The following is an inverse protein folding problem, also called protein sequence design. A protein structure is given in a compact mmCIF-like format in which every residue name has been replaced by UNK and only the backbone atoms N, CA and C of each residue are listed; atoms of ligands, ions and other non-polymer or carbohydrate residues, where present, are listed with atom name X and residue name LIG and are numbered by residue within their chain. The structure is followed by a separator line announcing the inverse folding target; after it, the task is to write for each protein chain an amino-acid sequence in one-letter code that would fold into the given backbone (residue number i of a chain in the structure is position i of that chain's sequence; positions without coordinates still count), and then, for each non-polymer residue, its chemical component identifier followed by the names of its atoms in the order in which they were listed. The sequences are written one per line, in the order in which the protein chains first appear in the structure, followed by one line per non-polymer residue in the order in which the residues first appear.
data_IF_201010256873
#
_entry.id   IF_201010256873
#
_cell.length_a   1.000
_cell.length_b   1.000
_cell.length_c   1.000
_cell.angle_alpha   90.00
_cell.angle_beta   90.00
_cell.angle_gamma   90.00
#
_symmetry.space_group_name_H-M   'P 1'
#
loop_
_entity.id
_entity.type
_entity.pdbx_description
1 polymer ?
#
# COMPACT_ATOMS: atom_id res chain seq x y z
N UNK A 1 -6.65 -32.62 11.80
CA UNK A 1 -4.74 -32.51 12.10
C UNK A 1 -4.07 -31.37 11.74
N UNK A 2 -4.23 -31.00 13.46
CA UNK A 2 -3.67 -29.19 13.09
C UNK A 2 -2.22 -29.84 12.99
N UNK A 3 -1.57 -28.93 11.66
CA UNK A 3 -0.43 -28.73 11.37
C UNK A 3 -0.01 -27.93 12.55
N UNK A 4 0.89 -28.02 13.03
CA UNK A 4 1.68 -27.26 14.11
C UNK A 4 2.98 -25.74 13.38
N UNK A 5 1.90 -25.15 12.93
CA UNK A 5 2.62 -23.89 12.14
C UNK A 5 3.97 -23.43 13.23
N UNK A 6 3.54 -23.30 14.47
CA UNK A 6 4.46 -23.08 15.37
C UNK A 6 6.03 -23.68 15.28
N UNK A 7 5.84 -25.03 15.50
CA UNK A 7 7.15 -25.84 15.26
C UNK A 7 7.84 -25.74 13.89
N UNK A 8 7.27 -25.30 12.69
CA UNK A 8 8.04 -24.88 11.60
C UNK A 8 8.39 -23.38 11.34
N UNK A 9 7.68 -22.69 12.20
CA UNK A 9 8.37 -21.57 12.04
C UNK A 9 9.35 -21.16 13.14
N UNK A 10 9.48 -22.06 14.21
CA UNK A 10 10.63 -21.99 15.34
C UNK A 10 11.96 -22.64 14.21
N UNK A 11 11.60 -23.58 13.60
CA UNK A 11 12.93 -24.27 12.77
C UNK A 11 13.32 -23.57 11.66
N UNK A 12 12.53 -22.61 10.85
CA UNK A 12 13.21 -21.99 10.06
C UNK A 12 13.82 -20.55 10.60
N UNK A 13 13.48 -19.98 11.99
CA UNK A 13 14.25 -19.22 12.67
C UNK A 13 15.20 -19.30 12.74
N UNK A 14 15.72 -20.60 13.91
CA UNK A 14 16.80 -21.36 13.75
C UNK A 14 17.75 -21.50 12.84
N UNK A 15 17.66 -21.99 11.46
CA UNK A 15 18.16 -22.15 10.28
C UNK A 15 18.63 -21.04 9.94
N UNK A 16 18.01 -19.80 10.06
CA UNK A 16 18.12 -18.34 9.47
C UNK A 16 19.34 -18.10 10.83
N UNK A 17 19.22 -17.90 11.92
CA UNK A 17 20.14 -17.67 13.36
C UNK A 17 21.64 -18.61 12.75
N UNK A 18 21.66 -19.44 12.52
CA UNK A 18 22.45 -20.38 12.41
C UNK A 18 23.49 -20.11 11.15
N UNK A 19 22.98 -19.22 9.85
CA UNK A 19 23.03 -18.89 8.98
C UNK A 19 23.99 -17.65 8.88
N UNK A 20 23.46 -17.08 9.18
CA UNK A 20 23.96 -15.84 9.85
C UNK A 20 25.33 -15.53 11.16
N UNK A 21 25.28 -16.68 12.06
CA UNK A 21 26.10 -16.90 12.96
C UNK A 21 27.58 -17.43 12.24
N UNK A 22 27.39 -18.40 11.24
CA UNK A 22 28.49 -18.72 10.39
C UNK A 22 29.37 -17.50 9.55
N UNK A 23 28.34 -16.53 8.52
CA UNK A 23 28.53 -15.75 8.38
C UNK A 23 29.03 -14.73 9.03
N UNK A 24 28.95 -14.42 10.00
CA UNK A 24 29.45 -13.60 11.10
C UNK A 24 30.93 -14.38 11.58
N UNK A 25 31.17 -15.51 11.39
CA UNK A 25 32.61 -16.09 11.97
C UNK A 25 33.19 -16.23 10.59
N UNK A 26 32.85 -16.05 9.39
CA UNK A 26 33.76 -16.21 8.25
C UNK A 26 34.14 -14.97 7.88
N UNK A 27 33.92 -13.57 8.11
CA UNK A 27 33.98 -11.82 8.30
C UNK A 27 34.85 -11.67 9.24
N UNK A 28 35.30 -12.99 10.25
CA UNK A 28 35.99 -12.74 11.68
C UNK A 28 37.96 -13.12 11.21
N UNK A 29 38.08 -13.98 10.00
CA UNK A 29 39.21 -14.22 9.64
C UNK A 29 40.05 -13.48 8.65
N UNK A 30 39.44 -12.66 8.09
CA UNK A 30 40.47 -12.07 6.99
C UNK A 30 41.01 -10.79 7.59
N UNK A 31 41.08 -10.35 8.95
CA UNK A 31 41.61 -9.20 9.22
C UNK A 31 42.72 -9.73 9.98
N UNK A 32 44.03 -9.66 10.32
CA UNK A 32 45.28 -9.42 10.84
C UNK A 32 46.23 -8.95 9.86
N UNK A 33 47.04 -7.86 10.45
CA UNK A 33 48.24 -7.21 9.54
C UNK A 33 49.50 -7.63 9.82
N UNK A 34 50.26 -7.69 8.40
CA UNK A 34 51.72 -7.82 8.60
C UNK A 34 52.74 -6.95 7.78
N UNK A 35 53.37 -6.25 8.04
CA UNK A 35 54.47 -4.89 7.50
C UNK A 35 55.48 -5.51 6.61
N UNK A 36 55.69 -4.63 5.61
CA UNK A 36 57.11 -4.57 5.40
C UNK A 36 58.19 -5.43 4.79
N UNK A 37 58.40 -4.74 3.36
CA UNK A 37 60.07 -4.61 2.74
C UNK A 37 60.13 -5.25 1.28
N UNK A 38 60.96 -3.55 0.80
CA UNK A 38 61.90 -3.18 -0.28
C UNK A 38 61.57 -3.73 -1.81
N UNK A 39 61.87 -2.79 -2.79
CA UNK A 39 62.76 -2.10 -3.36
C UNK A 39 62.32 -1.88 -4.69
N UNK A 40 62.48 -0.83 -5.45
CA UNK A 40 63.20 -0.14 -6.72
C UNK A 40 62.39 -0.68 -8.03
N UNK A 41 62.55 0.12 -9.08
CA UNK A 41 62.97 1.46 -9.58
C UNK A 41 62.15 2.00 -10.89
N UNK A 42 62.43 3.20 -10.95
CA UNK A 42 62.23 4.24 -12.24
C UNK A 42 62.21 3.82 -13.30
N UNK A 43 61.35 4.96 -13.92
CA UNK A 43 61.47 5.80 -15.44
C UNK A 43 60.26 6.94 -15.55
N UNK A 44 60.16 8.00 -15.41
CA UNK A 44 60.13 9.29 -15.60
C UNK A 44 59.13 9.38 -16.98
N UNK A 45 58.21 10.49 -16.85
CA UNK A 45 58.15 11.68 -16.69
C UNK A 45 58.22 12.17 -18.29
N UNK A 46 57.41 13.86 -18.61
CA UNK A 46 56.30 14.37 -18.13
C UNK A 46 55.11 14.91 -19.17
N UNK A 47 54.53 15.76 -18.62
CA UNK A 47 53.54 17.22 -18.82
C UNK A 47 51.79 16.52 -19.25
N UNK A 48 51.03 17.97 -19.06
CA UNK A 48 50.77 19.18 -17.78
C UNK A 48 49.66 19.62 -17.61
N UNK A 49 49.11 19.84 -16.69
CA UNK A 49 49.04 21.12 -15.97
C UNK A 49 47.62 21.63 -16.13
N UNK A 50 46.86 21.19 -14.70
CA UNK A 50 45.72 22.41 -14.20
C UNK A 50 44.21 22.20 -14.55
N UNK A 51 43.06 22.21 -13.69
CA UNK A 51 42.42 22.73 -12.25
C UNK A 51 41.72 22.11 -11.77
N UNK A 52 41.40 21.52 -10.82
CA UNK A 52 41.76 22.23 -9.66
C UNK A 52 40.31 21.93 -8.49
N UNK A 53 39.81 21.51 -7.91
CA UNK A 53 39.13 21.17 -6.52
C UNK A 53 39.44 20.09 -5.98
N UNK A 54 39.55 20.99 -4.30
CA UNK A 54 39.89 20.16 -3.11
C UNK A 54 39.56 18.66 -2.58
N UNK A 55 40.23 18.04 -2.17
CA UNK A 55 39.72 16.68 -1.36
C UNK A 55 39.91 17.34 0.32
N UNK A 56 38.61 17.15 0.48
CA UNK A 56 38.04 17.25 1.91
C UNK A 56 37.76 15.99 2.53
N UNK A 57 38.80 15.34 3.49
CA UNK A 57 38.41 14.60 4.69
C UNK A 57 37.35 13.55 4.75
N UNK A 58 37.40 12.45 4.14
CA UNK A 58 36.08 11.59 4.33
C UNK A 58 36.31 10.96 5.43
N UNK A 59 36.36 11.19 6.68
CA UNK A 59 36.62 9.96 7.90
C UNK A 59 36.25 8.75 7.92
N UNK A 60 36.68 7.86 8.24
CA UNK A 60 36.38 6.70 8.00
C UNK A 60 34.88 6.07 8.66
N UNK A 61 33.71 4.97 7.76
CA UNK A 61 32.38 4.57 8.00
C UNK A 61 32.05 4.44 9.87
N UNK A 62 31.60 5.32 10.15
CA UNK A 62 30.94 5.15 11.40
C UNK A 62 30.09 4.10 11.97
N UNK A 63 30.62 2.75 12.38
CA UNK A 63 30.15 1.78 12.56
C UNK A 63 28.41 1.55 13.19
N UNK A 64 28.61 2.72 14.14
CA UNK A 64 27.38 2.86 15.02
C UNK A 64 26.22 3.23 14.11
N UNK A 65 26.21 3.44 12.98
CA UNK A 65 25.18 4.24 12.28
C UNK A 65 24.09 2.93 11.97
N UNK A 66 24.81 1.99 11.57
CA UNK A 66 24.03 0.82 11.33
C UNK A 66 23.30 0.01 12.27
N UNK A 67 24.00 0.14 13.95
CA UNK A 67 23.41 -0.78 14.63
C UNK A 67 22.07 0.19 15.58
N UNK A 68 22.60 1.33 15.32
CA UNK A 68 21.05 2.80 15.81
C UNK A 68 19.83 2.38 14.96
N UNK A 69 19.78 1.92 13.50
CA UNK A 69 18.85 1.81 12.41
C UNK A 69 18.04 0.16 12.40
N UNK A 70 19.35 -0.93 13.35
CA UNK A 70 18.63 -2.14 13.72
C UNK A 70 18.29 -2.20 14.96
N UNK A 71 18.70 -1.63 15.84
CA UNK A 71 17.72 -1.21 17.02
C UNK A 71 16.65 -0.76 17.22
N UNK A 72 16.18 0.61 16.73
CA UNK A 72 15.15 1.31 15.91
C UNK A 72 14.33 0.25 15.43
N UNK A 73 14.95 -0.52 14.36
CA UNK A 73 14.06 -1.53 14.04
C UNK A 73 13.12 -2.71 14.44
N UNK A 74 14.75 -3.36 15.25
CA UNK A 74 13.82 -4.00 16.47
C UNK A 74 13.16 -4.31 17.39
N UNK A 75 13.13 -2.09 18.03
CA UNK A 75 12.34 -1.63 18.75
C UNK A 75 10.70 -1.89 18.29
N UNK A 76 10.86 -1.62 16.74
CA UNK A 76 9.33 -1.50 16.28
C UNK A 76 8.45 -2.92 15.96
N UNK A 77 9.70 -3.63 15.81
CA UNK A 77 9.29 -5.43 15.97
C UNK A 77 8.94 -5.89 17.22
N UNK A 78 9.27 -5.52 18.31
CA UNK A 78 8.91 -5.99 19.63
C UNK A 78 7.15 -5.35 20.07
N UNK A 79 7.05 -4.05 19.81
CA UNK A 79 6.00 -3.47 19.82
C UNK A 79 4.92 -3.92 18.78
N UNK A 80 5.17 -4.60 17.69
CA UNK A 80 4.51 -4.60 16.38
C UNK A 80 2.97 -5.70 16.88
N UNK A 81 2.95 -6.66 17.43
CA UNK A 81 1.62 -7.55 18.59
C UNK A 81 0.92 -6.49 19.01
N UNK A 82 1.34 -6.10 19.99
CA UNK A 82 0.44 -4.67 20.93
C UNK A 82 -0.46 -4.02 19.68
N UNK A 83 0.70 -2.61 18.97
CA UNK A 83 -0.08 -2.37 18.14
C UNK A 83 -0.94 -3.03 16.81
N UNK A 84 -0.50 -4.11 16.58
CA UNK A 84 -2.09 -4.79 16.05
C UNK A 84 -3.11 -5.14 16.50
N UNK A 85 -2.81 -5.47 18.05
CA UNK A 85 -4.20 -6.18 18.46
C UNK A 85 -4.88 -4.63 18.71
N UNK A 86 -4.36 -3.33 19.15
CA UNK A 86 -4.27 -2.04 19.34
C UNK A 86 -5.65 -1.60 17.67
N UNK A 87 -4.76 -1.86 17.15
CA UNK A 87 -5.37 -1.75 15.76
C UNK A 87 -6.60 -2.30 15.26
N UNK A 88 -6.79 -3.88 15.60
CA UNK A 88 -7.41 -4.27 15.63
C UNK A 88 -9.50 -4.00 16.31
N UNK A 89 -8.31 -3.02 17.66
CA UNK A 89 -9.28 -3.03 18.63
C UNK A 89 -10.51 -1.87 17.97
N UNK A 90 -9.93 -0.69 17.46
CA UNK A 90 -10.26 -0.13 16.38
C UNK A 90 -11.10 0.00 15.64
N UNK A 91 -10.60 -0.80 14.94
CA UNK A 91 -10.82 -1.39 13.17
C UNK A 91 -12.28 -2.11 13.81
N UNK A 92 -12.66 -2.60 14.80
CA UNK A 92 -13.90 -3.38 15.32
C UNK A 92 -14.71 -2.71 16.00
N UNK A 93 -14.01 -1.45 16.47
CA UNK A 93 -14.96 0.10 16.94
C UNK A 93 -15.66 1.02 15.31
N UNK A 94 -15.20 0.89 14.48
CA UNK A 94 -15.61 1.96 13.23
C UNK A 94 -16.37 1.35 13.01
N UNK A 95 -17.21 1.84 12.67
CA UNK A 95 -18.78 1.62 11.45
C UNK A 95 -18.12 1.55 9.83
N UNK A 96 -18.41 0.79 9.26
CA UNK A 96 -18.13 -0.04 7.49
C UNK A 96 -18.85 1.68 6.62
N UNK A 97 -20.31 2.09 7.30
CA UNK A 97 -21.20 2.64 6.39
C UNK A 97 -20.68 3.79 5.97
N UNK A 98 -20.76 3.84 5.08
CA UNK A 98 -20.23 5.73 4.04
C UNK A 98 -21.32 6.25 3.98
N UNK A 99 -21.21 7.39 4.69
CA UNK A 99 -22.25 8.62 4.33
C UNK A 99 -21.83 9.50 3.38
N UNK A 100 -22.75 9.68 2.30
CA UNK A 100 -22.24 10.87 0.70
C UNK A 100 -22.26 12.04 1.61
N UNK A 101 -22.84 12.75 2.52
CA UNK A 101 -22.30 13.93 3.04
C UNK A 101 -20.86 14.06 3.28
N UNK A 102 -20.06 13.22 3.90
CA UNK A 102 -18.60 13.22 4.21
C UNK A 102 -17.59 13.13 3.11
N UNK A 103 -18.37 12.29 1.94
CA UNK A 103 -17.74 12.40 0.34
C UNK A 103 -17.03 14.13 0.20
N UNK A 104 -16.05 14.23 0.32
CA UNK A 104 -15.56 15.70 -0.52
C UNK A 104 -15.43 16.33 0.48
N UNK A 105 -15.72 16.28 2.02
CA UNK A 105 -15.24 16.96 3.28
C UNK A 105 -13.80 16.79 3.26
N UNK A 106 -13.13 18.06 3.12
CA UNK A 106 -11.43 18.07 3.65
C UNK A 106 -11.26 17.54 5.60
N UNK A 107 -11.89 17.62 5.76
CA UNK A 107 -12.06 17.51 7.31
C UNK A 107 -12.30 15.78 7.94
N UNK A 108 -13.46 15.30 7.17
CA UNK A 108 -13.16 13.99 7.36
C UNK A 108 -12.86 13.01 6.39
N UNK A 109 -12.24 13.59 5.64
CA UNK A 109 -10.60 12.52 5.07
C UNK A 109 -10.11 11.07 5.57
N UNK A 110 -9.76 11.42 6.61
CA UNK A 110 -9.29 10.50 7.35
C UNK A 110 -9.93 9.46 7.58
N UNK A 111 -10.73 9.70 8.08
CA UNK A 111 -12.40 8.44 8.90
C UNK A 111 -12.84 7.84 7.51
N UNK A 112 -13.58 8.96 6.76
CA UNK A 112 -13.63 8.63 5.16
C UNK A 112 -12.62 7.59 4.45
N UNK A 113 -11.35 7.83 4.89
CA UNK A 113 -10.23 7.06 4.19
C UNK A 113 -10.64 5.35 4.70
N UNK A 114 -10.35 5.62 6.45
CA UNK A 114 -10.85 4.46 7.13
C UNK A 114 -11.69 3.55 6.90
N UNK A 115 -12.86 4.27 6.73
CA UNK A 115 -14.23 3.46 5.90
C UNK A 115 -13.98 2.96 4.87
N UNK A 116 -13.58 3.41 3.80
CA UNK A 116 -13.14 2.76 2.77
C UNK A 116 -12.09 1.59 2.95
N UNK A 117 -11.18 1.86 3.36
CA UNK A 117 -10.90 0.47 3.99
C UNK A 117 -11.42 -0.77 4.72
N UNK A 118 -11.99 -0.37 5.53
CA UNK A 118 -12.56 -1.67 6.55
C UNK A 118 -13.85 -2.05 5.46
N UNK A 119 -14.54 -1.48 4.71
CA UNK A 119 -15.52 -2.13 4.29
C UNK A 119 -14.83 -2.59 2.67
N UNK A 120 -13.79 -2.59 2.14
CA UNK A 120 -12.91 -3.40 1.27
C UNK A 120 -12.42 -4.64 2.07
N UNK A 121 -12.42 -4.50 3.31
CA UNK A 121 -12.02 -5.73 4.33
C UNK A 121 -13.00 -6.63 4.43
N UNK A 122 -13.80 -5.76 4.45
CA UNK A 122 -15.50 -6.74 4.79
C UNK A 122 -15.76 -7.27 3.39
N UNK A 123 -15.79 -6.79 2.38
CA UNK A 123 -16.38 -7.56 1.13
C UNK A 123 -15.21 -8.74 0.79
N UNK A 124 -13.62 -8.71 1.19
CA UNK A 124 -12.88 -9.76 0.85
C UNK A 124 -13.64 -10.70 2.16
N UNK A 125 -13.71 -10.31 3.09
CA UNK A 125 -14.34 -11.52 4.36
C UNK A 125 -15.22 -12.66 3.58
N UNK A 126 -16.26 -11.52 3.11
CA UNK A 126 -17.35 -12.31 2.70
C UNK A 126 -17.38 -13.25 1.33
N UNK A 127 -15.81 -12.70 0.56
CA UNK A 127 -15.79 -13.83 -0.87
C UNK A 127 -14.74 -15.06 0.29
N UNK A 128 -13.92 -14.47 1.10
CA UNK A 128 -13.38 -15.98 2.05
C UNK A 128 -14.33 -16.68 2.35
N UNK A 129 -15.80 -16.55 2.81
CA UNK A 129 -16.63 -16.93 3.18
C UNK A 129 -17.10 -17.63 2.17
N UNK A 130 -17.26 -17.03 1.16
CA UNK A 130 -17.52 -17.86 -0.30
C UNK A 130 -16.92 -18.56 -1.52
N UNK A 131 -15.31 -18.96 -1.06
CA UNK A 131 -14.53 -18.53 -2.29
C UNK A 131 -14.79 -19.99 -2.53
N UNK A 132 -15.78 -21.40 -1.85
CA UNK A 132 -15.64 -22.50 -2.57
C UNK A 132 -16.75 -22.34 -4.29
N UNK A 133 -18.03 -21.55 -3.79
CA UNK A 133 -19.11 -20.93 -4.76
C UNK A 133 -18.44 -19.88 -5.54
N UNK A 134 -17.36 -18.92 -5.31
CA UNK A 134 -17.00 -18.03 -6.55
C UNK A 134 -15.30 -17.73 -6.99
N UNK A 135 -15.35 -18.08 -7.39
CA UNK A 135 -14.10 -17.58 -8.56
C UNK A 135 -12.66 -18.07 -7.61
N UNK A 136 -12.36 -19.04 -6.94
CA UNK A 136 -10.97 -19.32 -6.09
C UNK A 136 -10.14 -18.71 -6.69
N UNK A 137 -9.88 -19.09 -7.72
CA UNK A 137 -8.46 -18.75 -9.03
C UNK A 137 -8.22 -17.15 -8.24
N UNK A 138 -8.98 -16.06 -8.36
CA UNK A 138 -9.02 -14.78 -8.80
C UNK A 138 -8.88 -14.26 -7.05
N UNK A 139 -8.96 -14.60 -6.28
CA UNK A 139 -9.38 -13.98 -4.33
C UNK A 139 -7.93 -13.94 -4.27
N UNK A 140 -6.70 -14.70 -4.45
CA UNK A 140 -5.73 -14.75 -4.03
C UNK A 140 -4.80 -13.27 -5.22
N UNK A 141 -4.98 -13.00 -6.25
CA UNK A 141 -4.41 -12.44 -7.11
C UNK A 141 -5.45 -10.68 -7.20
N UNK A 142 -6.26 -10.74 -6.61
CA UNK A 142 -7.26 -9.90 -5.94
C UNK A 142 -6.86 -8.81 -4.82
N UNK A 143 -6.36 -10.04 -3.97
CA UNK A 143 -5.98 -9.42 -2.56
C UNK A 143 -4.30 -9.22 -2.84
N UNK A 144 -3.65 -9.75 -3.72
CA UNK A 144 -2.07 -9.24 -3.80
C UNK A 144 -2.34 -7.62 -4.72
N UNK A 145 -2.87 -7.37 -5.24
CA UNK A 145 -3.67 -6.39 -6.18
C UNK A 145 -4.27 -5.23 -5.23
N UNK A 146 -4.95 -5.69 -4.30
CA UNK A 146 -5.34 -4.91 -3.65
C UNK A 146 -4.38 -3.95 -2.23
N UNK A 147 -3.54 -5.00 -1.83
CA UNK A 147 -2.41 -4.55 -0.81
C UNK A 147 -1.88 -3.21 -1.19
N UNK A 148 -1.66 -2.58 -2.01
CA UNK A 148 -1.09 -1.28 -2.12
C UNK A 148 -2.58 -0.19 -1.78
N UNK A 149 -3.49 -0.50 -2.11
CA UNK A 149 -4.22 0.36 -2.04
C UNK A 149 -4.69 0.46 -0.10
N UNK A 150 -4.88 -0.89 0.15
CA UNK A 150 -5.19 -0.87 2.04
C UNK A 150 -4.12 -0.47 2.56
N UNK A 151 -3.51 -0.34 1.91
CA UNK A 151 -2.00 0.48 2.79
C UNK A 151 -1.98 1.77 2.80
N UNK A 152 -2.22 2.30 1.52
CA UNK A 152 -2.78 4.05 1.40
C UNK A 152 -3.78 4.70 2.18
N UNK A 153 -5.03 3.32 2.03
CA UNK A 153 -5.73 3.85 2.72
C UNK A 153 -6.39 4.39 4.03
N UNK A 154 -5.00 3.45 4.89
CA UNK A 154 -4.89 3.22 6.25
C UNK A 154 -3.97 3.92 6.38
N UNK A 155 -2.83 4.82 5.45
CA UNK A 155 -2.49 6.08 5.51
C UNK A 155 -2.69 7.52 5.39
N UNK A 156 -3.77 7.26 4.94
CA UNK A 156 -4.37 8.56 4.51
C UNK A 156 -3.37 9.13 3.30
N UNK A 157 -3.00 8.49 2.38
CA UNK A 157 -2.38 8.77 1.46
C UNK A 157 -2.98 9.08 0.14
N UNK A 158 -4.02 8.59 -0.43
CA UNK A 158 -4.47 8.36 -1.62
C UNK A 158 -4.89 9.96 -1.79
N UNK A 159 -4.91 10.08 -3.21
CA UNK A 159 -5.40 11.47 -3.71
C UNK A 159 -6.20 12.25 -3.38
N UNK A 160 -6.73 13.36 -3.24
CA UNK A 160 -8.46 13.65 -2.26
C UNK A 160 -9.31 13.30 -3.77
N UNK A 161 -9.32 13.12 -4.64
CA UNK A 161 -9.90 13.06 -6.02
C UNK A 161 -10.19 11.73 -6.60
N UNK A 162 -9.35 10.81 -6.30
CA UNK A 162 -9.57 9.18 -6.08
C UNK A 162 -10.27 8.59 -5.29
N UNK A 163 -10.07 9.45 -3.99
CA UNK A 163 -10.55 9.12 -2.84
C UNK A 163 -12.41 8.99 -2.66
N UNK A 164 -12.54 10.35 -3.18
CA UNK A 164 -13.67 10.65 -3.55
C UNK A 164 -14.78 10.03 -4.28
N UNK A 165 -14.12 9.76 -5.84
CA UNK A 165 -14.28 8.47 -6.23
C UNK A 165 -14.25 7.45 -6.30
N UNK A 166 -13.77 6.66 -5.55
CA UNK A 166 -13.13 5.71 -4.87
C UNK A 166 -14.64 5.57 -3.51
N UNK A 167 -14.75 6.02 -2.78
CA UNK A 167 -15.76 6.63 -2.01
C UNK A 167 -17.23 6.42 -2.38
N UNK A 168 -17.37 7.14 -3.41
CA UNK A 168 -18.81 6.96 -4.51
C UNK A 168 -19.43 5.59 -4.69
N UNK A 169 -18.32 5.10 -5.37
CA UNK A 169 -18.34 3.66 -5.99
C UNK A 169 -18.56 2.44 -4.55
N UNK A 170 -17.91 3.00 -3.42
CA UNK A 170 -18.26 2.16 -2.56
C UNK A 170 -19.83 2.23 -1.59
N UNK A 171 -19.51 3.83 -1.52
CA UNK A 171 -21.13 4.51 -1.15
C UNK A 171 -22.18 3.57 -1.98
N UNK A 172 -22.21 3.64 -3.38
CA UNK A 172 -23.16 3.19 -4.06
C UNK A 172 -23.47 1.28 -4.01
N UNK A 173 -22.11 0.72 -4.11
CA UNK A 173 -22.42 -0.43 -3.82
C UNK A 173 -22.62 -1.14 -2.09
N UNK A 174 -22.63 -0.23 -1.25
CA UNK A 174 -23.56 -0.76 0.03
C UNK A 174 -25.09 -0.24 -0.33
N UNK A 175 -25.28 0.21 -0.98
CA UNK A 175 -27.29 0.68 -1.19
C UNK A 175 -27.81 -0.35 -2.08
N UNK A 176 -28.42 -0.67 -1.67
CA UNK A 176 -29.88 -1.92 -2.16
C UNK A 176 -29.96 -1.82 -3.54
N UNK A 177 -30.17 -2.34 -4.61
CA UNK A 177 -30.20 -2.11 -6.07
C UNK A 177 -29.35 -1.11 -6.81
N UNK A 178 -28.21 -0.69 -6.25
CA UNK A 178 -27.92 0.76 -6.56
C UNK A 178 -26.58 0.49 -7.05
N UNK A 179 -26.76 -1.19 -7.44
CA UNK A 179 -25.11 -2.02 -8.45
C UNK A 179 -24.68 -0.98 -9.55
N UNK A 180 -25.77 -0.78 -10.53
CA UNK A 180 -25.59 0.32 -12.27
C UNK A 180 -25.02 1.68 -11.09
N UNK A 181 -24.93 1.94 -10.65
CA UNK A 181 -24.75 3.53 -10.30
C UNK A 181 -23.31 3.15 -9.57
N UNK A 182 -22.82 1.74 -8.70
CA UNK A 182 -21.39 1.83 -8.46
C UNK A 182 -20.86 1.70 -10.25
N UNK A 183 -21.27 0.40 -11.33
CA UNK A 183 -20.63 0.34 -12.08
C UNK A 183 -20.61 1.76 -12.57
N UNK A 184 -21.03 2.97 -12.72
CA UNK A 184 -21.30 4.42 -13.67
C UNK A 184 -20.24 4.92 -12.73
N UNK A 185 -20.39 4.86 -11.57
CA UNK A 185 -19.39 6.03 -10.35
C UNK A 185 -17.53 5.13 -10.93
N UNK A 186 -17.50 3.99 -11.03
CA UNK A 186 -16.29 3.29 -11.50
C UNK A 186 -15.91 3.44 -12.35
N UNK A 187 -16.66 3.37 -14.00
CA UNK A 187 -15.96 3.70 -15.19
C UNK A 187 -15.59 5.33 -14.96
N UNK A 188 -15.90 6.18 -14.23
CA UNK A 188 -15.69 7.68 -14.54
C UNK A 188 -14.39 7.15 -13.39
N UNK A 189 -14.09 6.82 -12.22
CA UNK A 189 -12.90 6.51 -11.88
C UNK A 189 -11.77 5.54 -12.73
N UNK A 190 -12.37 5.30 -13.34
CA UNK A 190 -10.87 4.49 -13.88
C UNK A 190 -10.70 5.21 -15.82
N UNK A 191 -11.31 6.41 -15.77
CA UNK A 191 -11.55 7.05 -16.99
C UNK A 191 -10.37 8.50 -16.34
N UNK A 192 -10.42 9.19 -15.42
CA UNK A 192 -9.74 9.92 -14.80
C UNK A 192 -10.70 10.56 -14.33
N UNK A 193 -11.89 10.63 -14.32
CA UNK A 193 -13.26 11.57 -14.06
C UNK A 193 -13.51 11.43 -12.60
N UNK A 194 -13.61 12.58 -12.29
CA UNK A 194 -14.03 12.71 -10.27
C UNK A 194 -15.86 12.12 -10.32
N UNK A 195 -15.70 11.51 -9.84
CA UNK A 195 -17.13 10.35 -9.37
C UNK A 195 -17.82 10.91 -8.13
N UNK A 196 -18.67 11.63 -7.97
CA UNK A 196 -19.41 12.16 -6.89
C UNK A 196 -20.95 11.20 -6.43
N UNK A 197 -21.63 11.21 -5.60
CA UNK A 197 -23.19 10.66 -5.57
C UNK A 197 -23.72 11.38 -5.63
N UNK A 198 -25.18 10.94 -5.86
CA UNK A 198 -25.95 11.79 -6.69
C UNK A 198 -26.56 12.53 -5.81
N UNK A 199 -27.25 14.03 -6.05
CA UNK A 199 -27.37 14.67 -5.13
C UNK A 199 -26.36 15.52 -3.84
N UNK A 200 -25.26 15.04 -4.29
CA UNK A 200 -23.56 15.50 -3.61
C UNK A 200 -22.99 16.54 -4.73
N UNK A 201 -22.52 17.67 -5.61
CA UNK A 201 -21.85 18.12 -6.26
C UNK A 201 -20.43 18.94 -5.23
N UNK A 202 -19.51 19.06 -5.77
CA UNK A 202 -18.81 19.44 -5.79
C UNK A 202 -18.80 21.21 -5.89
N UNK A 203 -19.86 21.75 -5.86
CA UNK A 203 -19.94 23.21 -6.24
C UNK A 203 -20.80 24.19 -5.45
N UNK A 204 -20.11 24.64 -4.90
CA UNK A 204 -21.03 25.54 -4.18
C UNK A 204 -21.20 26.85 -5.45
N UNK A 205 -21.94 27.98 -5.26
CA UNK A 205 -22.18 28.77 -6.05
C UNK A 205 -21.45 29.38 -6.56
N UNK A 206 -20.09 29.36 -6.30
CA UNK A 206 -19.18 30.51 -6.77
C UNK A 206 -18.03 29.50 -7.60
N UNK A 207 -17.87 28.29 -7.46
CA UNK A 207 -16.87 27.37 -8.29
C UNK A 207 -17.21 27.31 -9.73
N UNK A 208 -18.14 28.11 -10.32
CA UNK A 208 -18.66 27.46 -11.76
C UNK A 208 -17.15 28.11 -12.85
N UNK A 209 -16.73 28.77 -12.39
CA UNK A 209 -15.49 29.08 -13.42
C UNK A 209 -14.34 28.25 -13.67
N UNK A 210 -13.87 27.65 -13.06
CA UNK A 210 -13.15 26.64 -12.66
C UNK A 210 -13.03 25.21 -13.50
N UNK A 211 -14.35 25.15 -13.25
CA UNK A 211 -14.79 23.55 -13.81
C UNK A 211 -14.34 23.39 -15.45
N UNK A 212 -14.50 23.90 -16.32
CA UNK A 212 -14.00 23.92 -17.89
C UNK A 212 -12.88 23.16 -17.83
N UNK A 213 -11.84 23.80 -16.88
CA UNK A 213 -10.57 23.05 -17.15
C UNK A 213 -10.21 22.06 -16.26
N UNK A 214 -11.17 21.61 -15.35
CA UNK A 214 -11.08 20.38 -14.19
C UNK A 214 -11.42 19.40 -15.12
N UNK A 215 -11.87 19.42 -16.21
CA UNK A 215 -12.09 17.98 -17.05
C UNK A 215 -11.26 17.71 -18.05
N UNK A 216 -9.73 18.70 -17.95
CA UNK A 216 -8.98 18.42 -19.09
C UNK A 216 -7.30 18.54 -18.42
N UNK A 217 -7.28 18.33 -17.34
CA UNK A 217 -5.56 19.12 -16.74
C UNK A 217 -4.95 17.31 -16.62
N UNK A 218 -5.81 16.34 -16.76
CA UNK A 218 -4.97 15.20 -16.42
C UNK A 218 -5.29 14.22 -18.26
N UNK A 219 -4.37 14.22 -19.11
CA UNK A 219 -4.39 13.79 -20.17
C UNK A 219 -4.45 12.91 -20.90
N UNK A 220 -4.27 12.08 -18.97
CA UNK A 220 -4.02 10.38 -18.80
C UNK A 220 -5.48 9.70 -18.05
N UNK A 221 -5.87 8.66 -18.65
CA UNK A 221 -6.92 7.72 -17.53
C UNK A 221 -6.42 7.24 -16.55
N UNK A 222 -7.08 7.71 -14.76
CA UNK A 222 -6.62 6.61 -13.90
C UNK A 222 -5.89 5.45 -14.19
N UNK A 223 -6.52 4.89 -14.65
CA UNK A 223 -6.51 2.90 -15.47
C UNK A 223 -4.63 3.05 -16.31
N UNK A 224 -4.08 4.22 -17.00
CA UNK A 224 -2.85 4.60 -17.51
C UNK A 224 -1.97 5.26 -16.70
N UNK A 225 -2.60 5.58 -16.00
CA UNK A 225 -1.43 6.36 -14.80
C UNK A 225 0.14 5.39 -14.28
N UNK A 226 -0.14 4.53 -13.74
CA UNK A 226 0.60 3.67 -12.98
C UNK A 226 0.40 2.19 -13.04
N UNK A 227 1.46 1.14 -12.88
CA UNK A 227 0.54 -0.34 -13.10
C UNK A 227 -0.08 -0.69 -11.71
N UNK A 228 0.34 -0.28 -10.75
CA UNK A 228 0.02 -0.77 -9.47
C UNK A 228 -1.15 -0.27 -9.36
N UNK A 229 -1.54 1.10 -9.96
CA UNK A 229 -2.76 1.91 -9.83
C UNK A 229 -3.92 1.11 -11.03
N UNK A 230 -3.59 0.89 -11.67
CA UNK A 230 -3.97 0.29 -12.86
C UNK A 230 -4.57 -1.36 -12.40
N UNK A 231 -3.61 -1.90 -11.53
CA UNK A 231 -4.02 -3.51 -10.76
C UNK A 231 -5.21 -3.35 -9.52
N UNK A 232 -5.03 -2.04 -8.83
CA UNK A 232 -5.74 -1.95 -7.91
C UNK A 232 -7.31 -1.64 -8.11
N UNK A 233 -7.26 -0.52 -9.50
CA UNK A 233 -8.51 -0.19 -9.82
C UNK A 233 -9.62 -1.23 -10.70
N UNK A 234 -8.62 -2.41 -11.55
CA UNK A 234 -9.62 -3.42 -12.13
C UNK A 234 -9.63 -4.54 -11.29
N UNK A 235 -8.85 -4.29 -9.55
CA UNK A 235 -9.45 -5.42 -8.60
C UNK A 235 -10.62 -4.91 -7.60
N UNK A 236 -11.13 -3.23 -7.99
CA UNK A 236 -12.23 -2.93 -7.34
C UNK A 236 -13.20 -3.38 -8.24
N UNK A 237 -13.02 -3.73 -9.73
CA UNK A 237 -14.08 -4.07 -10.45
C UNK A 237 -14.45 -5.52 -9.85
N UNK A 238 -13.75 -6.43 -9.83
CA UNK A 238 -13.95 -7.69 -9.50
C UNK A 238 -14.47 -7.55 -8.06
N UNK A 239 -14.08 -6.64 -7.20
CA UNK A 239 -15.28 -6.81 -5.87
C UNK A 239 -16.66 -6.31 -5.86
N UNK A 240 -16.68 -5.72 -7.12
CA UNK A 240 -18.16 -4.82 -7.79
C UNK A 240 -18.90 -5.94 -8.16
N UNK A 241 -18.05 -7.33 -8.87
CA UNK A 241 -18.85 -8.45 -9.89
C UNK A 241 -18.86 -9.33 -8.23
N UNK A 242 -18.39 -9.33 -7.52
CA UNK A 242 -18.07 -10.61 -6.47
C UNK A 242 -19.52 -9.60 -6.04
N UNK A 243 -20.36 -8.97 -4.88
CA UNK A 243 -20.93 -8.29 -4.47
C UNK A 243 -22.30 -8.25 -5.26
N UNK A 244 -22.10 -7.84 -6.65
CA UNK A 244 -23.40 -8.37 -7.36
C UNK A 244 -24.06 -9.75 -7.19
N UNK A 245 -22.97 -10.54 -7.66
CA UNK A 245 -23.46 -12.36 -7.04
C UNK A 245 -23.90 -12.28 -5.89
N UNK A 246 -22.95 -12.15 -4.98
CA UNK A 246 -23.14 -12.27 -3.37
C UNK A 246 -24.71 -11.76 -2.86
N UNK A 247 -25.09 -10.39 -3.58
CA UNK A 247 -26.38 -9.80 -3.29
C UNK A 247 -27.30 -11.19 -4.00
N UNK A 248 -27.09 -11.19 -5.57
CA UNK A 248 -28.42 -12.22 -5.91
C UNK A 248 -28.61 -13.44 -5.36
N UNK A 249 -27.40 -13.72 -4.89
CA UNK A 249 -27.26 -15.34 -4.21
C UNK A 249 -27.78 -15.56 -2.55
N UNK A 250 -27.90 -14.24 -2.01
CA UNK A 250 -27.91 -14.58 -0.69
C UNK A 250 -29.33 -13.18 -0.30
N UNK A 251 -29.58 -12.64 -1.33
CA UNK A 251 -31.19 -11.84 -0.73
C UNK A 251 -32.18 -12.65 -1.79
N UNK A 252 -31.86 -13.33 -2.36
CA UNK A 252 -33.41 -14.10 -2.76
C UNK A 252 -33.86 -15.53 -1.70
N UNK A 253 -33.40 -14.58 -0.57
CA UNK A 253 -34.21 -15.64 0.37
C UNK A 253 -34.69 -15.37 1.48
N UNK A 254 -34.64 -14.09 1.50
CA UNK A 254 -35.78 -12.79 2.15
C UNK A 254 -36.92 -12.31 1.08
#
# INVERSE_FOLDING_TARGET
MDLDLSSILKAEIFKKQKELIYAKDAQSLSDEPSQARERANIDEIPGQIEQGETIDDKEPPDDNQSDKDIVTTVGKLKDRPERIQEAIAQDKTTFTTIDPSQIGSTKDEPVLSMRCNLYIHEILVHWKASIEEYHPELFLDTKKALFPLLLQLRKGQLATDLLVSLATVLYHLQQPKQINLAIQSYMKLSIGNVAWPIGVTSVGIHARSAHSKIQGGQSAANIMIDERTRLWITSIKRLITFEEWYISNHTSLA
#
